data_IF_031335505871
#
_entry.id   IF_031335505871
#
_cell.length_a   1.000
_cell.length_b   1.000
_cell.length_c   1.000
_cell.angle_alpha   90.00
_cell.angle_beta   90.00
_cell.angle_gamma   90.00
#
_symmetry.space_group_name_H-M   'P 1'
#
loop_
_entity.id
_entity.type
_entity.pdbx_description
1 polymer ?
#
# COMPACT_ATOMS: atom_id res chain seq x y z
N UNK A 1 19.52 -12.30 -18.71
CA UNK A 1 19.30 -11.24 -17.65
C UNK A 1 19.86 -11.68 -16.46
N UNK A 2 20.30 -11.20 -15.73
CA UNK A 2 21.20 -12.09 -14.17
C UNK A 2 19.56 -11.47 -13.04
N UNK A 3 19.68 -12.81 -12.46
CA UNK A 3 18.70 -12.97 -11.15
C UNK A 3 18.38 -11.93 -10.30
N UNK A 4 19.52 -11.02 -10.25
CA UNK A 4 19.71 -9.70 -9.66
C UNK A 4 19.19 -8.30 -10.18
N UNK A 5 18.86 -8.61 -11.35
CA UNK A 5 17.79 -7.95 -11.97
C UNK A 5 16.26 -8.14 -11.92
N UNK A 6 15.79 -9.35 -11.84
CA UNK A 6 14.59 -9.66 -11.60
C UNK A 6 14.18 -9.73 -10.86
N UNK A 7 15.28 -10.53 -9.53
CA UNK A 7 14.59 -10.42 -8.26
C UNK A 7 13.40 -9.06 -7.82
N UNK A 8 13.70 -7.72 -8.15
CA UNK A 8 13.26 -6.71 -7.37
C UNK A 8 11.36 -6.73 -8.10
N UNK A 9 11.36 -7.07 -9.59
CA UNK A 9 10.31 -7.51 -9.66
C UNK A 9 9.60 -8.35 -9.27
N UNK A 10 10.08 -9.60 -9.21
CA UNK A 10 9.05 -10.55 -8.11
C UNK A 10 8.54 -10.38 -6.68
N UNK A 11 9.50 -9.12 -6.28
CA UNK A 11 9.15 -9.14 -4.68
C UNK A 11 8.34 -8.33 -5.15
N UNK A 12 8.35 -7.01 -6.14
CA UNK A 12 6.89 -5.97 -6.02
C UNK A 12 5.66 -6.88 -6.77
N UNK A 13 5.78 -7.83 -7.34
CA UNK A 13 4.37 -8.52 -7.79
C UNK A 13 3.67 -9.49 -6.74
N UNK A 14 5.01 -10.28 -5.68
CA UNK A 14 4.13 -10.88 -4.66
C UNK A 14 3.79 -10.17 -3.53
N UNK A 15 4.33 -9.01 -3.42
CA UNK A 15 3.69 -7.45 -2.79
C UNK A 15 2.32 -7.11 -2.92
N UNK A 16 2.35 -7.20 -4.69
CA UNK A 16 0.95 -6.60 -5.07
C UNK A 16 -0.09 -7.98 -5.19
N UNK A 17 0.47 -8.87 -4.78
CA UNK A 17 -0.46 -10.55 -4.60
C UNK A 17 -1.23 -10.05 -3.19
N UNK A 18 -0.16 -10.08 -2.12
CA UNK A 18 -0.47 -9.61 -0.77
C UNK A 18 -1.68 -8.92 -0.63
N UNK A 19 -1.34 -7.66 -0.54
CA UNK A 19 -2.16 -6.30 -0.58
C UNK A 19 -3.09 -6.32 -1.84
N UNK A 20 -3.25 -7.08 -2.90
CA UNK A 20 -4.32 -7.53 -4.11
C UNK A 20 -5.70 -7.81 -3.09
N UNK A 21 -5.27 -9.17 -2.55
CA UNK A 21 -6.02 -10.21 -1.42
C UNK A 21 -6.86 -8.79 -0.50
N UNK A 22 -5.96 -7.90 -0.03
CA UNK A 22 -6.67 -6.95 1.00
C UNK A 22 -7.99 -6.53 0.55
N UNK A 23 -8.40 -6.57 -0.66
CA UNK A 23 -9.71 -5.62 -1.11
C UNK A 23 -10.93 -7.00 -0.73
N UNK A 24 -11.04 -7.85 -1.29
CA UNK A 24 -12.00 -8.94 -1.54
C UNK A 24 -12.07 -9.28 0.06
N UNK A 25 -11.17 -9.49 1.05
CA UNK A 25 -10.92 -9.63 2.49
C UNK A 25 -11.60 -8.28 2.54
N UNK A 26 -11.54 -6.91 2.70
CA UNK A 26 -11.96 -5.97 3.39
C UNK A 26 -13.56 -5.79 3.29
N UNK A 27 -14.21 -6.42 1.89
CA UNK A 27 -15.38 -6.19 1.29
C UNK A 27 -16.11 -7.50 2.24
N UNK A 28 -15.54 -8.17 3.21
CA UNK A 28 -16.02 -9.09 3.50
C UNK A 28 -15.79 -8.69 4.81
N UNK A 29 -15.14 -8.00 5.73
CA UNK A 29 -14.75 -7.11 7.26
C UNK A 29 -15.52 -6.18 6.93
N UNK A 30 -16.35 -4.90 6.31
CA UNK A 30 -17.22 -4.45 6.05
C UNK A 30 -18.64 -5.06 6.02
N UNK A 31 -18.69 -6.39 5.68
CA UNK A 31 -20.17 -6.67 5.45
C UNK A 31 -20.80 -6.75 6.67
N UNK A 32 -20.75 -6.25 7.83
CA UNK A 32 -21.56 -6.55 8.73
C UNK A 32 -21.85 -5.08 9.29
N UNK A 33 -21.03 -3.88 8.79
CA UNK A 33 -21.12 -2.51 9.16
C UNK A 33 -19.78 -2.11 10.07
N UNK A 34 -18.73 -2.88 9.70
CA UNK A 34 -17.17 -2.34 10.37
C UNK A 34 -16.87 -1.32 9.45
N UNK A 35 -16.96 -0.50 10.67
CA UNK A 35 -15.93 1.48 9.88
C UNK A 35 -14.81 1.33 10.20
N UNK A 36 -13.88 2.48 9.20
CA UNK A 36 -12.44 2.28 9.16
C UNK A 36 -11.76 2.59 9.86
N UNK A 37 -12.46 3.21 11.27
CA UNK A 37 -11.28 3.86 12.29
C UNK A 37 -11.20 2.60 13.33
N UNK A 38 -12.43 1.62 13.02
CA UNK A 38 -12.15 0.36 13.80
C UNK A 38 -11.49 -0.76 13.22
N UNK A 39 -11.07 -0.69 11.47
CA UNK A 39 -11.03 -1.73 10.83
C UNK A 39 -9.11 -1.64 10.86
N UNK A 40 -9.07 -0.14 11.09
CA UNK A 40 -7.05 0.86 11.35
C UNK A 40 -6.77 -0.03 12.95
N UNK A 41 -7.78 0.61 13.75
CA UNK A 41 -7.30 0.45 14.77
C UNK A 41 -6.93 -1.33 15.10
N UNK A 42 -7.96 -1.88 14.89
CA UNK A 42 -7.47 -3.41 15.15
C UNK A 42 -6.12 -3.77 13.95
N UNK A 43 -6.07 -3.29 12.92
CA UNK A 43 -5.05 -3.58 12.45
C UNK A 43 -3.95 -3.60 12.60
N UNK A 44 -3.75 -2.17 13.59
CA UNK A 44 -2.57 -1.58 13.78
C UNK A 44 -2.35 -2.41 15.18
N UNK A 45 -3.36 -2.39 15.74
CA UNK A 45 -3.09 -3.75 16.89
C UNK A 45 -2.72 -5.14 16.71
N UNK A 46 -3.06 -5.46 15.83
CA UNK A 46 -2.60 -7.54 15.31
C UNK A 46 -1.38 -7.03 14.69
N UNK A 47 -0.82 -5.69 13.94
CA UNK A 47 0.38 -5.81 13.50
C UNK A 47 1.32 -5.34 14.75
N UNK A 48 0.81 -4.28 15.79
CA UNK A 48 1.76 -3.88 16.54
C UNK A 48 2.27 -5.96 17.67
N UNK A 49 1.38 -6.89 17.67
CA UNK A 49 1.47 -8.13 18.87
C UNK A 49 1.92 -8.90 18.07
N UNK A 50 1.71 -8.93 16.55
CA UNK A 50 2.89 -10.01 15.71
C UNK A 50 3.86 -9.46 15.85
N UNK A 51 4.04 -8.19 15.42
CA UNK A 51 5.43 -7.88 15.11
C UNK A 51 6.71 -7.57 16.41
N UNK A 52 5.59 -7.85 17.47
CA UNK A 52 6.31 -7.07 18.95
C UNK A 52 6.61 -8.82 19.49
N UNK A 53 5.95 -10.03 19.15
CA UNK A 53 6.58 -11.28 19.37
C UNK A 53 7.56 -11.14 19.01
N UNK A 54 7.45 -11.06 17.07
CA UNK A 54 9.27 -11.54 17.07
C UNK A 54 10.26 -10.44 17.22
N UNK A 55 10.00 -9.08 18.07
CA UNK A 55 10.97 -8.43 18.18
C UNK A 55 10.86 -9.17 19.73
N UNK A 56 10.06 -9.20 20.21
CA UNK A 56 10.76 -9.93 22.06
C UNK A 56 11.41 -11.15 21.48
N UNK A 57 11.30 -11.90 20.76
CA UNK A 57 12.13 -13.30 20.38
C UNK A 57 13.46 -13.18 19.39
N UNK A 58 14.13 -11.66 18.69
CA UNK A 58 14.76 -11.28 18.60
C UNK A 58 15.65 -10.35 20.05
N UNK A 59 14.68 -9.98 20.83
CA UNK A 59 15.41 -9.48 21.56
C UNK A 59 15.70 -7.72 21.52
N UNK A 60 15.36 -7.52 20.17
CA UNK A 60 15.39 -5.88 19.90
C UNK A 60 14.09 -5.07 19.69
N UNK A 61 13.85 -4.67 20.43
CA UNK A 61 12.48 -3.51 20.63
C UNK A 61 13.56 -2.03 19.86
N UNK A 62 12.00 -1.52 19.03
CA UNK A 62 12.69 -0.07 18.64
C UNK A 62 12.94 0.83 19.84
N UNK A 63 13.91 1.43 19.92
CA UNK A 63 14.53 2.39 20.29
C UNK A 63 13.72 3.77 20.47
N UNK A 64 13.20 4.13 21.23
CA UNK A 64 12.48 5.56 21.26
C UNK A 64 13.56 7.13 21.68
N UNK A 65 13.67 7.20 20.14
CA UNK A 65 14.48 8.46 20.36
C UNK A 65 13.58 9.59 19.08
N UNK A 66 13.81 10.68 19.53
CA UNK A 66 13.18 12.07 18.97
C UNK A 66 13.09 11.78 17.12
N UNK A 67 13.92 10.76 16.49
CA UNK A 67 14.22 10.96 15.30
C UNK A 67 13.14 9.74 14.88
N UNK A 68 13.33 8.56 15.77
CA UNK A 68 12.46 7.39 15.73
C UNK A 68 11.11 7.71 15.88
N UNK A 69 10.79 8.43 16.68
CA UNK A 69 9.45 8.84 16.91
C UNK A 69 8.99 9.60 15.80
N UNK A 70 9.38 10.75 15.31
CA UNK A 70 9.48 11.00 13.90
C UNK A 70 9.09 10.07 12.71
N UNK A 71 10.29 9.39 12.62
CA UNK A 71 9.86 8.36 11.55
C UNK A 71 8.59 7.61 12.32
N UNK A 72 8.02 7.09 13.03
CA UNK A 72 7.15 6.43 13.31
C UNK A 72 5.78 7.29 12.93
N UNK A 73 5.71 8.60 13.43
CA UNK A 73 4.65 9.58 13.96
C UNK A 73 4.50 9.65 11.83
N UNK A 74 5.31 9.76 11.24
CA UNK A 74 5.09 9.85 9.53
C UNK A 74 4.74 8.53 8.85
N UNK A 75 5.02 7.78 9.46
CA UNK A 75 5.10 6.10 8.89
C UNK A 75 3.41 5.84 9.52
N UNK A 76 3.11 6.16 10.41
CA UNK A 76 1.57 5.69 10.85
C UNK A 76 0.70 7.04 10.62
N UNK A 77 1.04 8.09 10.13
CA UNK A 77 0.13 8.82 9.75
C UNK A 77 -0.09 8.94 8.20
N UNK A 78 1.11 9.10 7.61
CA UNK A 78 0.99 9.46 5.99
C UNK A 78 1.02 7.79 5.57
N UNK A 79 2.01 6.57 6.18
CA UNK A 79 1.30 5.49 5.29
C UNK A 79 -0.06 4.84 5.83
N UNK A 80 -0.79 5.36 7.05
CA UNK A 80 -1.38 4.20 7.72
C UNK A 80 -2.94 5.18 7.67
N UNK A 81 -3.24 5.82 8.76
CA UNK A 81 -4.15 6.50 9.11
C UNK A 81 -4.95 7.79 8.15
N UNK A 82 -4.08 8.60 7.69
CA UNK A 82 -4.75 9.42 6.78
C UNK A 82 -5.24 8.71 5.48
N UNK A 83 -3.86 8.41 4.60
CA UNK A 83 -4.34 7.33 3.56
C UNK A 83 -5.73 6.58 3.60
N UNK A 84 -5.65 6.03 4.57
CA UNK A 84 -6.70 4.45 4.72
C UNK A 84 -7.87 5.25 4.75
N UNK A 85 -8.33 6.61 5.89
CA UNK A 85 -9.60 7.01 6.29
C UNK A 85 -9.66 7.70 4.83
N UNK A 86 -9.17 8.32 4.33
CA UNK A 86 -9.86 9.40 3.16
C UNK A 86 -10.26 7.87 1.90
N UNK A 87 -9.03 7.05 1.79
CA UNK A 87 -9.23 5.73 0.75
C UNK A 87 -10.98 4.99 1.37
N UNK A 88 -11.06 4.80 2.20
CA UNK A 88 -12.50 4.21 2.85
C UNK A 88 -13.64 5.08 2.85
N UNK A 89 -13.43 6.59 2.74
CA UNK A 89 -14.64 7.74 2.76
C UNK A 89 -14.40 7.57 1.25
N UNK A 90 -13.17 7.38 0.31
CA UNK A 90 -14.13 7.85 -1.14
C UNK A 90 -14.48 6.37 -1.25
N UNK A 91 -14.31 5.11 -0.89
CA UNK A 91 -14.94 3.68 -1.26
C UNK A 91 -16.07 3.61 -0.86
N UNK A 92 -16.95 4.80 -0.22
CA UNK A 92 -18.39 4.90 -0.13
C UNK A 92 -18.94 5.00 -1.27
N UNK A 93 -18.49 6.18 -1.97
CA UNK A 93 -19.38 6.73 -3.35
C UNK A 93 -18.61 6.61 -4.57
N UNK A 94 -17.06 5.82 -4.66
CA UNK A 94 -17.11 5.43 -5.97
C UNK A 94 -16.69 4.16 -5.90
N UNK A 95 -16.68 3.34 -7.10
CA UNK A 95 -16.67 2.20 -7.91
C UNK A 95 -15.41 1.74 -6.97
N UNK A 96 -15.13 0.33 -7.04
CA UNK A 96 -13.91 -0.57 -6.79
C UNK A 96 -13.10 -0.47 -7.66
N UNK A 97 -13.58 0.02 -9.31
CA UNK A 97 -12.84 0.30 -10.32
C UNK A 97 -12.27 1.25 -10.08
N UNK A 98 -12.77 2.63 -10.18
CA UNK A 98 -12.12 3.78 -10.05
C UNK A 98 -11.37 4.21 -8.50
N UNK A 99 -11.66 3.30 -7.94
CA UNK A 99 -10.76 3.25 -6.66
C UNK A 99 -9.21 3.24 -6.74
N UNK A 100 -9.47 1.50 -7.79
CA UNK A 100 -7.95 0.67 -8.06
C UNK A 100 -7.08 1.81 -9.22
N UNK A 101 -7.51 2.25 -10.26
CA UNK A 101 -7.08 3.53 -10.99
C UNK A 101 -6.66 4.62 -10.31
N UNK A 102 -6.74 4.93 -9.12
CA UNK A 102 -6.07 6.52 -8.48
C UNK A 102 -5.60 5.54 -7.71
N UNK A 103 -5.43 4.57 -6.93
CA UNK A 103 -4.35 3.79 -6.26
C UNK A 103 -3.28 3.31 -7.58
N UNK A 104 -3.58 3.20 -8.57
CA UNK A 104 -2.31 3.03 -9.37
C UNK A 104 -2.00 3.95 -9.69
N UNK A 105 -2.15 5.97 -9.21
CA UNK A 105 -1.69 6.72 -9.28
C UNK A 105 -0.59 7.14 -8.33
N UNK A 106 -0.12 6.24 -7.73
CA UNK A 106 0.88 6.84 -6.47
C UNK A 106 2.26 6.43 -7.48
N UNK A 107 3.06 6.00 -8.58
CA UNK A 107 3.77 6.37 -9.18
C UNK A 107 3.96 7.70 -9.74
N UNK A 108 2.81 8.26 -9.71
CA UNK A 108 2.65 9.51 -10.62
C UNK A 108 2.95 10.89 -9.49
N UNK A 109 2.50 10.45 -8.47
CA UNK A 109 2.77 11.46 -7.16
C UNK A 109 4.55 11.18 -6.67
N UNK A 110 4.61 9.78 -6.77
CA UNK A 110 5.91 9.28 -5.92
C UNK A 110 7.21 9.98 -7.04
N UNK A 111 7.37 9.79 -8.43
CA UNK A 111 8.35 10.23 -9.21
C UNK A 111 8.77 12.08 -9.15
N UNK A 112 7.82 12.48 -9.29
CA UNK A 112 7.81 14.45 -9.09
C UNK A 112 8.01 14.72 -7.24
N UNK A 113 7.89 13.69 -6.69
CA UNK A 113 8.01 13.92 -5.19
C UNK A 113 9.56 13.41 -4.74
N UNK A 114 10.27 12.62 -5.73
CA UNK A 114 11.42 12.16 -5.86
C UNK A 114 12.48 12.85 -6.02
N UNK A 115 12.07 13.40 -7.53
CA UNK A 115 12.77 14.89 -7.98
C UNK A 115 12.82 15.91 -6.93
N UNK A 116 11.84 16.39 -6.76
CA UNK A 116 11.60 17.54 -5.64
C UNK A 116 12.76 17.23 -3.70
N UNK A 117 12.20 16.10 -3.29
CA UNK A 117 13.57 15.66 -2.15
C UNK A 117 14.55 15.22 -2.65
N UNK A 118 15.37 15.44 -3.98
CA UNK A 118 16.69 14.59 -4.54
C UNK A 118 16.74 13.28 -4.36
N UNK A 119 15.85 12.40 -4.33
CA UNK A 119 15.61 10.79 -4.27
C UNK A 119 16.22 10.39 -5.43
N UNK A 120 15.65 10.96 -7.02
CA UNK A 120 15.98 10.61 -8.19
C UNK A 120 16.48 11.47 -9.05
N UNK A 121 16.92 11.42 -10.63
CA UNK A 121 16.89 12.32 -11.35
C UNK A 121 16.09 11.77 -12.20
N UNK A 122 15.95 13.27 -13.18
CA UNK A 122 15.03 13.04 -14.31
C UNK A 122 15.21 12.06 -15.29
N UNK A 123 14.45 11.23 -15.55
CA UNK A 123 14.88 10.39 -16.77
C UNK A 123 13.66 10.32 -17.88
N UNK A 124 13.65 10.74 -19.19
CA UNK A 124 12.48 10.09 -19.46
C UNK A 124 11.80 8.49 -19.85
N UNK A 125 13.23 8.17 -20.04
CA UNK A 125 12.43 6.06 -19.70
C UNK A 125 11.82 5.86 -18.67
N UNK A 126 12.18 6.65 -17.54
CA UNK A 126 11.52 6.52 -16.07
C UNK A 126 10.13 7.07 -16.17
N UNK A 127 9.84 8.37 -17.08
CA UNK A 127 8.42 9.24 -17.07
C UNK A 127 7.65 8.04 -18.30
N UNK A 128 8.42 7.97 -19.16
CA UNK A 128 7.41 6.95 -19.94
C UNK A 128 7.15 5.52 -19.89
N UNK A 129 8.03 4.99 -18.85
CA UNK A 129 7.60 3.46 -18.39
C UNK A 129 6.44 3.36 -17.35
N UNK A 130 6.29 4.77 -16.31
CA UNK A 130 5.30 5.32 -15.40
C UNK A 130 3.96 5.47 -15.85
N UNK A 131 4.07 5.69 -17.09
CA UNK A 131 2.75 6.76 -17.95
C UNK A 131 2.70 5.57 -18.57
N UNK A 132 3.25 4.54 -19.64
CA UNK A 132 3.12 3.47 -20.35
C UNK A 132 2.01 2.49 -19.22
N UNK A 133 2.80 2.19 -17.48
CA UNK A 133 1.79 1.11 -17.13
C UNK A 133 0.47 1.95 -16.49
N UNK A 134 0.62 2.83 -16.42
CA UNK A 134 -0.34 3.72 -15.79
C UNK A 134 -1.44 3.40 -17.25
N UNK A 135 -1.10 4.08 -18.42
CA UNK A 135 -1.65 3.23 -19.64
C UNK A 135 -2.53 1.85 -20.05
N UNK A 136 -1.91 1.24 -19.61
CA UNK A 136 -2.04 -0.07 -19.34
C UNK A 136 -3.27 -0.19 -18.05
N UNK A 137 -2.77 -0.02 -17.08
CA UNK A 137 -4.21 -0.18 -15.78
C UNK A 137 -5.64 1.12 -16.32
N UNK A 138 -5.31 1.95 -16.73
CA UNK A 138 -6.77 2.43 -17.58
C UNK A 138 -7.11 1.44 -19.26
N UNK A 139 -7.01 1.04 -19.62
CA UNK A 139 -7.61 -0.27 -20.14
C UNK A 139 -7.37 -1.50 -19.14
N UNK A 140 -7.20 -1.80 -18.50
CA UNK A 140 -7.87 -2.55 -17.88
C UNK A 140 -8.52 -2.56 -17.14
N UNK A 141 -8.68 -1.55 -16.27
CA UNK A 141 -10.27 -0.89 -15.36
C UNK A 141 -11.27 -0.05 -15.70
N UNK A 142 -11.08 0.49 -16.84
CA UNK A 142 -10.83 1.41 -17.02
C UNK A 142 -13.03 0.91 -17.72
N UNK A 143 -12.90 0.38 -18.25
CA UNK A 143 -13.91 -0.15 -19.08
C UNK A 143 -15.33 -0.05 -17.98
N UNK A 144 -14.53 -1.21 -16.76
CA UNK A 144 -15.60 -1.52 -16.16
C UNK A 144 -15.99 -0.48 -14.82
N UNK A 145 -15.20 0.77 -14.48
CA UNK A 145 -14.96 1.90 -13.85
C UNK A 145 -16.06 3.04 -14.76
N UNK A 146 -17.13 2.23 -14.50
CA UNK A 146 -18.12 3.25 -14.72
C UNK A 146 -18.54 4.37 -13.63
N UNK A 147 -18.55 5.50 -13.43
CA UNK A 147 -18.95 6.15 -12.22
C UNK A 147 -20.45 6.25 -12.18
N UNK A 148 -20.91 6.24 -10.88
CA UNK A 148 -21.97 5.97 -10.66
C UNK A 148 -22.40 7.89 -10.39
N UNK A 149 -24.06 7.72 -10.22
CA UNK A 149 -24.42 9.49 -10.40
C UNK A 149 -24.15 10.28 -9.29
N UNK A 150 -23.96 8.79 -7.86
CA UNK A 150 -23.31 9.29 -6.89
C UNK A 150 -21.52 10.55 -6.89
N UNK A 151 -20.94 9.83 -7.81
CA UNK A 151 -19.52 9.96 -8.00
C UNK A 151 -18.93 11.46 -8.11
N UNK A 152 -19.14 12.26 -7.19
CA UNK A 152 -18.92 13.90 -7.45
C UNK A 152 -16.89 14.16 -7.94
N UNK A 153 -16.59 15.10 -8.30
CA UNK A 153 -15.29 15.34 -8.14
C UNK A 153 -14.69 15.32 -6.96
N UNK A 154 -15.39 15.70 -5.67
CA UNK A 154 -14.63 15.82 -4.35
C UNK A 154 -14.25 14.31 -4.19
N UNK A 155 -15.09 13.39 -4.43
CA UNK A 155 -14.84 12.28 -4.16
C UNK A 155 -13.72 11.47 -5.12
N UNK A 156 -13.44 11.87 -6.05
CA UNK A 156 -11.87 11.66 -6.77
C UNK A 156 -10.88 12.51 -6.36
N UNK A 157 -10.86 12.96 -5.68
CA UNK A 157 -10.16 14.48 -5.28
C UNK A 157 -9.45 13.17 -4.11
N UNK A 158 -10.83 13.24 -2.91
CA UNK A 158 -10.66 12.30 -1.68
C UNK A 158 -9.25 11.52 -1.71
N UNK A 159 -9.88 10.10 -3.02
CA UNK A 159 -9.57 9.34 -3.44
C UNK A 159 -7.93 9.40 -4.06
N UNK A 160 -7.61 10.42 -4.21
CA UNK A 160 -6.22 10.46 -4.52
C UNK A 160 -5.58 11.22 -3.64
N UNK A 161 -6.07 11.08 -2.50
CA UNK A 161 -5.39 11.55 -1.09
C UNK A 161 -4.27 10.60 -0.32
N UNK A 162 -4.60 9.57 -0.72
CA UNK A 162 -3.89 7.99 -0.30
C UNK A 162 -2.97 7.93 -1.58
N UNK A 163 -2.97 7.86 -2.43
CA UNK A 163 -1.76 7.66 -4.03
C UNK A 163 -0.65 8.74 -3.57
N UNK A 164 -1.16 10.21 -3.03
CA UNK A 164 -0.62 11.64 -2.68
C UNK A 164 0.63 10.78 -1.32
N UNK A 165 -0.09 10.48 -0.78
CA UNK A 165 0.35 10.24 1.12
C UNK A 165 1.24 8.62 0.69
N UNK A 166 1.01 7.83 0.13
CA UNK A 166 1.85 6.32 -0.41
C UNK A 166 3.14 7.21 -1.45
N UNK A 167 3.11 7.97 -2.01
CA UNK A 167 4.36 8.46 -2.84
C UNK A 167 5.12 9.32 -1.99
N UNK A 168 4.42 9.96 -0.75
CA UNK A 168 5.19 10.84 -0.04
C UNK A 168 6.14 9.82 0.85
N UNK A 169 5.06 9.02 1.54
CA UNK A 169 5.70 8.19 2.44
C UNK A 169 6.99 7.23 1.96
N UNK A 170 6.77 6.87 0.39
CA UNK A 170 7.86 6.26 0.32
C UNK A 170 9.13 6.92 0.00
N UNK A 171 8.99 8.02 -0.60
CA UNK A 171 9.89 9.15 -0.75
C UNK A 171 11.04 9.45 0.49
N UNK A 172 10.02 9.50 1.71
CA UNK A 172 10.58 9.76 2.82
C UNK A 172 11.25 8.48 3.09
N UNK A 173 10.89 7.26 3.58
CA UNK A 173 12.15 6.41 3.79
C UNK A 173 13.07 6.33 2.63
N UNK A 174 12.69 6.58 1.54
CA UNK A 174 14.00 6.57 0.69
C UNK A 174 15.10 7.85 0.54
N UNK A 175 14.32 8.92 1.72
CA UNK A 175 15.65 10.19 1.47
C UNK A 175 16.41 9.76 3.55
N UNK A 176 16.04 9.59 4.10
CA UNK A 176 16.01 9.62 5.35
C UNK A 176 16.31 8.36 6.31
N UNK A 177 15.89 7.44 5.43
CA UNK A 177 16.10 6.06 5.87
C UNK A 177 15.50 5.45 7.09
N UNK A 178 15.44 4.48 7.72
CA UNK A 178 14.77 3.96 9.05
C UNK A 178 15.47 4.34 10.25
N UNK A 179 16.35 5.38 9.67
CA UNK A 179 17.17 5.66 11.02
C UNK A 179 18.06 4.86 12.23
N UNK A 180 18.80 4.01 11.19
CA UNK A 180 19.21 2.42 11.46
C UNK A 180 18.30 1.51 12.18
N UNK A 181 16.86 1.49 12.31
CA UNK A 181 16.21 0.40 12.65
C UNK A 181 16.14 -0.21 11.26
N UNK A 182 15.85 -1.62 11.48
CA UNK A 182 15.66 -2.72 10.79
C UNK A 182 13.72 -2.38 10.28
N UNK A 183 13.53 -2.45 8.73
CA UNK A 183 11.92 -2.86 8.83
C UNK A 183 10.89 -3.18 9.83
N UNK A 184 11.22 -4.68 10.57
CA UNK A 184 10.36 -5.04 11.78
C UNK A 184 10.30 -3.85 12.77
N UNK A 185 11.15 -3.52 13.04
CA UNK A 185 11.35 -2.38 14.75
C UNK A 185 10.99 -1.38 13.91
N UNK A 186 11.17 -0.47 12.79
CA UNK A 186 10.05 0.71 12.00
C UNK A 186 9.31 0.49 11.98
N UNK A 187 8.40 -0.33 11.48
CA UNK A 187 6.72 -0.52 11.44
C UNK A 187 6.37 -1.04 13.02
N UNK A 188 6.98 -1.87 14.22
CA UNK A 188 6.39 -2.19 15.20
C UNK A 188 6.62 -0.78 16.03
N UNK A 189 7.35 0.24 15.65
CA UNK A 189 7.04 1.68 16.40
C UNK A 189 6.12 2.42 16.04
N UNK A 190 5.37 2.59 14.26
CA UNK A 190 4.72 3.11 14.03
C UNK A 190 3.39 2.76 14.42
N UNK A 191 3.51 1.27 14.26
CA UNK A 191 2.11 0.46 14.81
C UNK A 191 1.82 0.53 16.31
N UNK A 192 2.44 0.94 17.27
CA UNK A 192 2.48 1.15 18.14
C UNK A 192 2.06 2.98 18.59
N UNK A 193 2.49 3.87 18.07
CA UNK A 193 2.42 4.91 17.84
C UNK A 193 0.89 5.18 17.01
N UNK A 194 0.87 4.52 16.16
CA UNK A 194 -0.67 5.02 15.03
C UNK A 194 -1.44 4.14 16.24
N UNK A 195 -1.45 3.27 17.13
CA UNK A 195 -2.62 2.81 17.86
C UNK A 195 -2.91 4.07 18.93
N UNK A 196 -1.71 4.68 19.65
CA UNK A 196 -2.48 5.82 20.56
C UNK A 196 -2.85 6.75 19.65
N UNK A 197 -2.99 7.04 18.72
CA UNK A 197 -3.80 8.18 17.41
C UNK A 197 -4.50 7.61 17.37
N UNK A 198 -5.22 6.72 16.54
CA UNK A 198 -6.41 6.41 16.38
C UNK A 198 -7.52 6.03 17.26
N UNK A 199 -6.73 5.52 18.53
CA UNK A 199 -7.74 5.10 19.54
C UNK A 199 -8.53 6.03 19.54
N UNK A 200 -8.00 7.38 20.17
CA UNK A 200 -9.30 8.35 20.66
C UNK A 200 -10.59 8.54 19.64
N UNK A 201 -10.43 8.59 18.73
CA UNK A 201 -11.07 8.65 17.54
C UNK A 201 -11.88 7.31 17.70
N UNK A 202 -11.27 6.43 17.37
CA UNK A 202 -12.72 5.28 17.30
C UNK A 202 -12.64 5.20 18.22
N UNK A 203 -12.78 5.21 19.47
CA UNK A 203 -14.06 5.44 20.70
C UNK A 203 -15.14 6.76 20.31
N UNK A 204 -14.02 8.04 20.02
CA UNK A 204 -15.34 9.34 19.89
C UNK A 204 -15.89 8.57 19.01
N UNK A 205 -15.92 8.11 18.00
CA UNK A 205 -16.89 8.18 16.31
C UNK A 205 -17.78 6.90 16.58
N UNK A 206 -17.46 6.17 18.01
CA UNK A 206 -18.35 5.13 18.03
C UNK A 206 -18.28 3.64 17.41
N UNK A 207 -16.87 3.73 16.42
CA UNK A 207 -16.12 2.95 15.48
C UNK A 207 -15.97 1.44 15.98
N UNK A 208 -16.11 1.12 17.72
CA UNK A 208 -15.33 0.17 18.10
C UNK A 208 -15.51 -1.44 17.83
N UNK A 209 -14.78 -2.42 17.49
CA UNK A 209 -15.36 -3.43 16.85
C UNK A 209 -15.21 -4.69 17.90
N UNK A 210 -16.10 -5.03 18.35
CA UNK A 210 -15.87 -6.13 19.56
C UNK A 210 -15.78 -7.75 18.46
N UNK A 211 -14.67 -7.90 19.08
CA UNK A 211 -13.73 -9.13 18.48
C UNK A 211 -14.02 -10.01 19.44
N UNK A 212 -14.76 -10.54 20.19
CA UNK A 212 -15.42 -11.33 21.23
C UNK A 212 -15.69 -12.82 20.54
N UNK A 213 -15.03 -13.95 20.99
CA UNK A 213 -15.31 -15.62 20.83
C UNK A 213 -16.39 -15.52 20.62
N UNK A 214 -17.71 -16.38 20.07
CA UNK A 214 -16.62 -16.80 18.57
C UNK A 214 -16.65 -15.66 17.24
N UNK A 215 -15.42 -15.86 16.58
CA UNK A 215 -15.35 -15.34 15.43
C UNK A 215 -16.16 -15.51 14.49
N UNK A 216 -16.52 -14.48 13.28
CA UNK A 216 -17.60 -14.49 12.47
C UNK A 216 -16.54 -13.95 11.06
N UNK A 217 -16.85 -14.31 9.95
CA UNK A 217 -16.49 -14.22 8.58
C UNK A 217 -15.62 -13.11 8.86
N UNK A 218 -16.02 -11.26 9.06
CA UNK A 218 -15.59 -9.99 9.04
C UNK A 218 -14.83 -10.14 9.96
N UNK A 219 -14.48 -10.55 11.21
CA UNK A 219 -13.35 -10.95 12.31
C UNK A 219 -12.50 -11.59 11.42
N UNK A 220 -12.14 -13.07 11.09
CA UNK A 220 -11.64 -13.40 10.40
C UNK A 220 -11.00 -13.18 8.93
N UNK A 221 -11.33 -12.21 8.27
CA UNK A 221 -11.22 -10.90 7.30
C UNK A 221 -10.35 -10.47 7.56
N UNK A 222 -10.69 -9.41 8.78
CA UNK A 222 -9.78 -8.33 9.43
C UNK A 222 -8.56 -8.94 9.69
N UNK A 223 -8.45 -10.41 10.60
CA UNK A 223 -7.05 -10.75 11.39
C UNK A 223 -6.49 -11.10 9.97
N UNK A 224 -6.99 -11.94 8.55
CA UNK A 224 -5.99 -12.44 7.99
C UNK A 224 -5.49 -11.31 6.38
N UNK A 225 -6.22 -10.19 6.63
CA UNK A 225 -5.94 -8.73 6.34
C UNK A 225 -4.97 -7.89 6.79
N UNK A 226 -4.81 -8.27 8.31
CA UNK A 226 -3.65 -7.45 8.64
C UNK A 226 -2.68 -8.38 8.86
N UNK A 227 -2.77 -9.81 8.84
CA UNK A 227 -1.53 -10.29 8.72
C UNK A 227 -0.30 -10.31 7.94
N UNK A 228 -1.51 -10.12 6.51
CA UNK A 228 -0.52 -9.64 4.75
C UNK A 228 -0.29 -8.83 4.94
N UNK A 229 -0.76 -7.96 5.76
CA UNK A 229 -0.47 -6.08 5.73
C UNK A 229 1.05 -6.42 6.28
N UNK A 230 1.21 -7.00 7.85
CA UNK A 230 2.52 -7.19 8.63
C UNK A 230 3.29 -7.17 7.27
N UNK A 231 3.35 -8.45 6.74
CA UNK A 231 4.51 -9.15 5.78
C UNK A 231 4.62 -8.14 4.30
N UNK A 232 3.69 -7.73 4.03
CA UNK A 232 4.02 -6.92 2.84
C UNK A 232 4.59 -5.68 3.07
N UNK A 233 4.44 -4.87 4.30
CA UNK A 233 4.43 -3.34 4.25
C UNK A 233 5.72 -3.14 4.85
N UNK A 234 6.23 -4.52 5.73
CA UNK A 234 7.55 -4.76 6.29
C UNK A 234 8.32 -5.12 4.87
N UNK A 235 7.54 -5.33 4.20
CA UNK A 235 8.62 -5.83 2.95
C UNK A 235 8.84 -4.31 1.89
N UNK A 236 7.50 -3.85 1.87
CA UNK A 236 7.91 -2.29 1.01
C UNK A 236 8.59 -1.57 1.94
N UNK A 237 8.74 -1.18 3.12
CA UNK A 237 9.74 -0.30 3.67
C UNK A 237 10.97 -0.93 3.39
N UNK A 238 11.38 -2.18 3.57
CA UNK A 238 12.90 -2.77 3.44
C UNK A 238 12.73 -2.65 1.66
N UNK A 239 12.12 -2.65 1.03
CA UNK A 239 12.33 -2.38 -0.67
C UNK A 239 12.63 -1.16 -0.79
N UNK A 240 11.84 -0.17 -0.84
CA UNK A 240 12.45 0.98 -0.56
C UNK A 240 13.68 1.73 -0.84
N UNK A 241 13.99 0.95 1.04
CA UNK A 241 15.68 1.58 1.36
C UNK A 241 16.47 0.91 0.27
N UNK A 242 16.29 -0.13 -0.68
CA UNK A 242 17.10 -1.06 -1.39
C UNK A 242 17.25 -0.29 -2.65
N UNK A 243 15.87 -0.30 -3.18
CA UNK A 243 15.65 0.02 -4.96
C UNK A 243 15.12 1.24 -5.37
N UNK A 244 14.81 2.12 -4.42
CA UNK A 244 14.09 3.44 -4.25
C UNK A 244 12.63 3.70 -4.44
N UNK A 245 12.44 5.03 -4.25
CA UNK A 245 10.76 4.93 -3.55
C UNK A 245 9.89 5.30 -4.80
N UNK A 246 10.73 5.44 -6.42
CA UNK A 246 9.77 5.13 -7.57
C UNK A 246 9.40 4.08 -8.05
N UNK A 247 11.07 2.99 -8.01
CA UNK A 247 10.23 1.72 -8.81
C UNK A 247 9.76 1.09 -7.72
N UNK A 248 9.87 1.00 -6.11
CA UNK A 248 8.51 0.70 -5.21
C UNK A 248 7.66 1.29 -5.05
N UNK A 249 6.90 2.14 -5.18
CA UNK A 249 5.48 2.78 -5.89
C UNK A 249 4.99 1.81 -6.69
N UNK A 250 5.73 1.19 -8.04
CA UNK A 250 5.16 0.26 -8.94
C UNK A 250 4.11 -0.92 -8.22
N UNK A 251 4.32 -1.05 -6.82
CA UNK A 251 3.54 -2.13 -6.04
C UNK A 251 1.98 -1.69 -6.63
N UNK A 252 1.39 -0.75 -6.77
CA UNK A 252 0.81 0.06 -6.50
C UNK A 252 -0.25 -0.54 -8.10
N UNK A 253 0.21 -0.79 -9.35
CA UNK A 253 0.28 -1.41 -10.28
C UNK A 253 0.15 -2.92 -10.24
N UNK A 254 0.93 -3.70 -9.49
CA UNK A 254 0.97 -4.94 -8.95
C UNK A 254 -0.55 -5.16 -8.41
N UNK A 255 -0.80 -4.32 -7.49
CA UNK A 255 -2.23 -4.30 -6.31
C UNK A 255 -3.07 -4.37 -6.98
N UNK A 256 -3.13 -3.41 -8.35
CA UNK A 256 -4.31 -3.28 -8.92
C UNK A 256 -4.75 -4.87 -10.16
N UNK A 257 -3.61 -5.21 -10.33
CA UNK A 257 -3.56 -6.33 -11.39
C UNK A 257 -3.94 -7.53 -10.45
N UNK A 258 -3.55 -7.67 -9.19
CA UNK A 258 -4.20 -8.74 -8.67
C UNK A 258 -5.26 -8.72 -7.89
N UNK A 259 -5.98 -7.39 -7.43
CA UNK A 259 -7.05 -7.02 -7.17
C UNK A 259 -7.78 -7.88 -8.34
N UNK A 260 -7.41 -7.99 -9.70
CA UNK A 260 -8.94 -8.47 -10.72
C UNK A 260 -8.33 -9.86 -10.89
N UNK A 261 -7.00 -10.31 -10.42
CA UNK A 261 -6.69 -11.77 -10.85
C UNK A 261 -7.36 -12.37 -9.32
N UNK A 262 -7.93 -11.56 -8.27
CA UNK A 262 -8.21 -12.61 -6.95
C UNK A 262 -9.88 -12.52 -7.13
N UNK A 263 -10.58 -11.34 -7.63
CA UNK A 263 -11.92 -11.43 -8.19
C UNK A 263 -12.05 -12.76 -9.58
N UNK A 264 -10.83 -12.59 -10.24
CA UNK A 264 -11.43 -14.05 -11.60
C UNK A 264 -11.37 -15.19 -10.70
N UNK A 265 -10.18 -15.38 -10.02
CA UNK A 265 -10.26 -16.95 -8.97
C UNK A 265 -11.23 -17.39 -8.37
N UNK A 266 -11.28 -16.06 -7.58
CA UNK A 266 -12.66 -16.05 -6.45
C UNK A 266 -13.92 -16.02 -6.41
N UNK A 267 -14.62 -15.11 -7.84
CA UNK A 267 -15.90 -15.01 -8.32
C UNK A 267 -15.85 -15.84 -9.44
N UNK A 268 -15.27 -16.35 -10.63
CA UNK A 268 -15.13 -17.23 -11.75
C UNK A 268 -15.53 -16.57 -12.80
N UNK A 269 -14.90 -15.00 -13.09
CA UNK A 269 -15.06 -14.24 -13.78
C UNK A 269 -13.91 -14.84 -15.39
N UNK A 270 -14.59 -14.33 -16.38
CA UNK A 270 -13.70 -14.65 -17.26
C UNK A 270 -13.51 -13.12 -18.08
N UNK A 271 -11.95 -12.98 -17.81
CA UNK A 271 -11.40 -11.56 -18.58
C UNK A 271 -11.55 -11.91 -20.34
N UNK A 272 -11.57 -11.10 -20.80
CA UNK A 272 -12.10 -10.66 -22.19
C UNK A 272 -10.34 -10.60 -22.77
N UNK A 273 -10.40 -10.94 -23.55
CA UNK A 273 -8.76 -10.68 -25.27
C UNK A 273 -8.47 -9.55 -24.46
N UNK A 274 -9.21 -7.81 -24.88
CA UNK A 274 -8.67 -7.02 -24.30
C UNK A 274 -7.64 -6.79 -22.80
N UNK A 275 -7.89 -7.83 -22.14
CA UNK A 275 -7.69 -7.63 -20.63
C UNK A 275 -6.23 -8.45 -20.79
N UNK A 276 -5.46 -9.08 -21.32
CA UNK A 276 -4.06 -9.72 -21.56
C UNK A 276 -3.13 -8.40 -22.41
N UNK A 277 -3.78 -7.66 -23.46
CA UNK A 277 -2.74 -6.58 -23.95
C UNK A 277 -2.86 -5.30 -22.99
N UNK A 278 -4.14 -5.27 -22.31
CA UNK A 278 -3.76 -4.23 -21.24
C UNK A 278 -2.53 -4.96 -20.04
N UNK A 279 -2.97 -5.81 -20.19
CA UNK A 279 -1.68 -6.50 -18.64
C UNK A 279 -0.09 -6.23 -19.34
N UNK A 280 0.08 -6.69 -20.83
CA UNK A 280 1.16 -7.11 -21.29
C UNK A 280 1.66 -5.16 -21.84
N UNK A 281 1.24 -4.26 -21.56
CA UNK A 281 1.03 -3.15 -21.67
C UNK A 281 1.66 -2.37 -20.17
N UNK A 282 0.89 -2.63 -19.46
CA UNK A 282 1.51 -2.70 -17.95
C UNK A 282 2.34 -3.01 -17.69
N UNK A 283 2.59 -4.70 -17.45
CA UNK A 283 4.64 -5.01 -17.46
C UNK A 283 5.14 -4.25 -18.11
N UNK A 284 5.05 -4.07 -19.61
CA UNK A 284 5.73 -3.23 -19.93
C UNK A 284 6.33 -1.91 -19.95
N UNK A 285 5.32 -1.34 -19.64
CA UNK A 285 5.75 0.34 -18.65
C UNK A 285 6.69 -0.26 -17.23
N UNK A 286 6.18 -1.29 -16.58
CA UNK A 286 6.71 -1.52 -15.15
C UNK A 286 8.44 -1.49 -15.67
N UNK A 287 8.46 -2.56 -16.39
CA UNK A 287 9.88 -2.70 -16.77
C UNK A 287 10.72 -2.01 -17.56
N UNK A 288 10.58 -0.73 -18.26
CA UNK A 288 10.77 0.31 -18.16
C UNK A 288 11.73 1.27 -17.11
N UNK A 289 10.94 1.15 -16.23
CA UNK A 289 11.37 1.67 -14.82
C UNK A 289 12.58 0.86 -14.10
N UNK A 290 13.21 0.91 -13.84
CA UNK A 290 14.42 -0.12 -13.72
C UNK A 290 14.85 0.81 -12.23
N UNK A 291 14.68 -0.96 -11.16
CA UNK A 291 15.34 -0.45 -9.82
C UNK A 291 17.10 0.16 -9.23
N UNK A 292 16.87 1.09 -8.66
CA UNK A 292 18.68 1.63 -8.70
C UNK A 292 19.28 0.97 -8.15
N UNK A 293 20.15 0.81 -8.69
CA UNK A 293 21.57 0.02 -8.40
C UNK A 293 22.21 1.09 -7.09
N UNK A 294 22.18 0.54 -5.48
CA UNK A 294 23.06 0.58 -5.06
C UNK A 294 24.25 0.41 -5.35
N UNK A 295 25.12 1.57 -5.90
CA UNK A 295 27.07 1.48 -5.65
C UNK A 295 27.26 1.41 -4.42
N UNK A 296 27.25 -0.05 -3.72
CA UNK A 296 27.68 -0.54 -2.55
C UNK A 296 29.29 0.54 -2.15
N UNK A 297 28.52 1.01 -1.47
CA UNK A 297 29.80 2.35 -1.14
C UNK A 297 30.20 1.13 0.13
N UNK A 298 31.66 0.60 -0.50
CA UNK A 298 32.67 -0.63 0.35
C UNK A 298 33.32 0.67 1.13
N UNK A 299 32.66 1.06 2.49
CA UNK A 299 33.69 1.30 3.18
C UNK A 299 33.84 0.33 4.58
#
# INVERSE_FOLDING_TARGET
>A
MTLARVWPFLVLLAMGAGWGMTIPLTKIAVSTGYQHFGLIFWQLAICSVLLGVVQTLRGRWPKVTPANLRLFLIIALVGTILPNSASYTAAIYLPGGVLSILISTVPMFAFPIALMMGNDRFQLRRLGGLVLGFIGVLILIGPEARLSESATIGFILLGLVAPLFYGFEGNYVAKYGTQGLDPVETLLGACILGIILIFPTTLASGQWIDLRLPWSAPDYALFVSSLLHVFVYTTYVWLVGRVGSVFASQVSYAVTLFAVFWSIILLGERPGLWFWGALLIMLLGMFLVAPRRQTASID
#
